data_IF_103984322384
#
_entry.id   IF_103984322384
#
_cell.length_a   1.000
_cell.length_b   1.000
_cell.length_c   1.000
_cell.angle_alpha   90.00
_cell.angle_beta   90.00
_cell.angle_gamma   90.00
#
_symmetry.space_group_name_H-M   'P 1'
#
loop_
_entity.id
_entity.type
_entity.pdbx_description
1 polymer ?
#
# COMPACT_ATOMS: atom_id res chain seq x y z
N UNK A 1 11.11 -4.90 -29.89
CA UNK A 1 11.43 -5.20 -28.91
C UNK A 1 10.63 -5.44 -27.67
N UNK A 2 10.06 -6.76 -27.31
CA UNK A 2 8.97 -6.71 -26.59
C UNK A 2 9.11 -6.00 -24.81
N UNK A 3 7.73 -6.13 -24.75
CA UNK A 3 7.94 -5.16 -23.75
C UNK A 3 8.77 -5.35 -22.70
N UNK A 4 9.09 -4.27 -21.83
CA UNK A 4 10.20 -3.76 -20.42
C UNK A 4 8.83 -4.56 -19.46
N UNK A 5 9.45 -5.61 -18.64
CA UNK A 5 8.53 -6.47 -17.67
C UNK A 5 7.70 -4.65 -16.67
N UNK A 6 8.83 -4.44 -16.46
CA UNK A 6 8.70 -3.16 -15.78
C UNK A 6 7.55 -2.33 -16.39
N UNK A 7 8.00 -1.92 -17.03
CA UNK A 7 6.61 -0.80 -18.02
C UNK A 7 5.09 -1.61 -17.62
N UNK A 8 5.42 -2.41 -18.14
CA UNK A 8 3.62 -3.27 -18.03
C UNK A 8 3.44 -3.42 -16.59
N UNK A 9 4.73 -3.91 -15.70
CA UNK A 9 3.86 -3.83 -14.46
C UNK A 9 3.78 -2.53 -13.48
N UNK A 10 4.34 -1.28 -13.33
CA UNK A 10 3.92 0.07 -13.60
C UNK A 10 2.46 0.62 -14.06
N UNK A 11 2.41 -0.05 -15.51
CA UNK A 11 1.05 0.44 -16.14
C UNK A 11 -0.16 -0.75 -15.04
N UNK A 12 0.20 -1.37 -14.84
CA UNK A 12 -0.54 -2.60 -14.11
C UNK A 12 -1.16 -1.83 -13.05
N UNK A 13 0.03 -1.58 -11.93
CA UNK A 13 -0.44 -0.86 -10.78
C UNK A 13 -0.93 0.77 -10.75
N UNK A 14 -0.58 1.73 -11.83
CA UNK A 14 -1.29 2.84 -12.21
C UNK A 14 -3.23 2.71 -12.64
N UNK A 15 -3.01 1.86 -13.47
CA UNK A 15 -4.19 1.37 -13.60
C UNK A 15 -5.24 0.83 -12.73
N UNK A 16 -4.78 -0.24 -11.76
CA UNK A 16 -4.90 -0.59 -10.75
C UNK A 16 -5.34 0.45 -9.67
N UNK A 17 -4.74 1.65 -9.45
CA UNK A 17 -4.75 3.05 -8.66
C UNK A 17 -5.85 3.90 -9.28
N UNK A 18 -6.04 4.53 -10.55
CA UNK A 18 -6.85 4.61 -11.28
C UNK A 18 -8.02 4.19 -11.00
N UNK A 19 -8.25 2.85 -11.01
CA UNK A 19 -9.59 1.81 -11.53
C UNK A 19 -10.76 2.12 -9.72
N UNK A 20 -9.39 1.95 -9.21
CA UNK A 20 -9.75 2.50 -7.51
C UNK A 20 -9.88 3.80 -7.15
N UNK A 21 -9.48 4.71 -7.35
CA UNK A 21 -9.75 6.11 -7.37
C UNK A 21 -10.79 6.25 -8.09
N UNK A 22 -11.35 5.91 -9.61
CA UNK A 22 -12.59 5.92 -10.66
C UNK A 22 -13.81 5.43 -9.20
N UNK A 23 -13.63 3.90 -9.13
CA UNK A 23 -14.60 3.31 -8.19
C UNK A 23 -14.99 4.11 -6.91
N UNK A 24 -13.72 4.95 -6.12
CA UNK A 24 -14.49 6.04 -5.17
C UNK A 24 -15.08 7.19 -5.58
N UNK A 25 -14.49 7.98 -6.93
CA UNK A 25 -15.64 9.12 -7.36
C UNK A 25 -17.01 8.78 -7.97
N UNK A 26 -17.00 7.30 -8.51
CA UNK A 26 -18.30 6.70 -8.06
C UNK A 26 -19.64 6.48 -7.23
N UNK A 27 -18.35 7.01 -5.75
CA UNK A 27 -19.88 6.42 -4.54
C UNK A 27 -19.80 7.90 -3.68
N UNK A 28 -19.45 8.92 -4.53
CA UNK A 28 -19.66 10.22 -3.71
C UNK A 28 -21.26 10.99 -4.05
N UNK A 29 -22.44 10.32 -3.81
CA UNK A 29 -23.54 10.97 -3.64
C UNK A 29 -24.63 9.59 -3.73
N UNK A 30 -25.17 10.02 -2.22
CA UNK A 30 -26.80 8.99 -2.12
C UNK A 30 -26.25 7.84 -0.71
N UNK A 31 -27.36 8.97 -0.16
CA UNK A 31 -28.17 8.27 0.76
C UNK A 31 -27.53 6.78 1.60
N UNK A 32 -27.63 6.87 3.30
CA UNK A 32 -27.80 5.48 3.97
C UNK A 32 -28.66 4.80 3.96
N UNK A 33 -28.61 3.80 2.10
CA UNK A 33 -29.56 2.89 2.39
C UNK A 33 -28.01 1.88 3.10
N UNK A 34 -28.36 0.24 3.60
CA UNK A 34 -27.76 -0.55 3.82
C UNK A 34 -27.34 -0.93 2.73
N UNK A 35 -25.85 -0.91 2.33
CA UNK A 35 -25.41 -0.88 0.51
C UNK A 35 -25.25 -2.47 0.93
N UNK A 36 -26.05 -3.28 -0.20
CA UNK A 36 -25.38 -4.89 -0.48
C UNK A 36 -24.06 -4.52 -0.90
N UNK A 37 -23.04 -5.47 -0.07
CA UNK A 37 -21.95 -5.56 0.43
C UNK A 37 -21.77 -6.30 -1.18
N UNK A 38 -20.87 -5.72 -1.91
CA UNK A 38 -20.45 -5.91 -3.26
C UNK A 38 -19.17 -6.61 -3.25
N UNK A 39 -19.18 -7.53 -4.01
CA UNK A 39 -17.62 -9.04 -4.41
C UNK A 39 -16.42 -7.76 -4.93
N UNK A 40 -16.94 -6.57 -5.03
CA UNK A 40 -15.89 -5.99 -5.42
C UNK A 40 -15.17 -4.69 -4.47
N UNK A 41 -16.06 -5.20 -3.31
CA UNK A 41 -15.53 -4.57 -2.22
C UNK A 41 -14.45 -5.39 -1.25
N UNK A 42 -14.29 -6.40 -1.61
CA UNK A 42 -13.18 -7.67 -1.28
C UNK A 42 -11.71 -7.46 -1.89
N UNK A 43 -11.57 -7.15 -3.12
CA UNK A 43 -10.17 -6.67 -3.54
C UNK A 43 -9.52 -5.31 -2.84
N UNK A 44 -10.78 -4.25 -2.87
CA UNK A 44 -10.57 -3.06 -2.61
C UNK A 44 -10.37 -2.81 -0.79
N UNK A 45 -11.19 -3.88 0.05
CA UNK A 45 -10.53 -4.05 1.36
C UNK A 45 -9.22 -4.37 1.38
N UNK A 46 -9.18 -5.69 0.56
CA UNK A 46 -7.48 -6.27 0.53
C UNK A 46 -6.48 -5.40 0.35
N UNK A 47 -6.76 -4.46 -0.44
CA UNK A 47 -5.87 -3.23 -0.63
C UNK A 47 -5.85 -2.40 -0.08
N UNK A 48 -6.77 -2.05 0.87
CA UNK A 48 -6.36 -0.63 1.92
C UNK A 48 -6.07 -1.56 3.28
N UNK A 49 -5.91 -2.77 3.49
CA UNK A 49 -5.49 -3.55 4.42
C UNK A 49 -4.69 -4.27 4.17
N UNK A 50 -3.53 -3.80 3.63
CA UNK A 50 -1.98 -4.94 2.71
C UNK A 50 -0.92 -4.96 4.10
N UNK A 51 -1.11 -3.91 4.97
CA UNK A 51 -0.44 -3.82 6.51
C UNK A 51 -0.70 -5.08 7.40
N UNK A 52 -2.07 -5.63 6.99
CA UNK A 52 -2.17 -6.14 8.18
C UNK A 52 -2.31 -7.79 7.93
N UNK A 53 -2.50 -8.47 8.78
CA UNK A 53 -2.19 -10.07 8.65
C UNK A 53 -3.39 -10.67 7.79
N UNK A 54 -3.97 -9.99 6.69
CA UNK A 54 -5.12 -10.76 6.02
C UNK A 54 -5.23 -12.11 5.70
N UNK A 55 -6.41 -13.14 6.13
CA UNK A 55 -6.66 -14.46 5.88
C UNK A 55 -7.80 -14.10 4.87
N UNK A 56 -8.02 -15.53 4.08
CA UNK A 56 -9.71 -16.00 3.77
C UNK A 56 -10.67 -15.80 4.67
N UNK A 57 -10.56 -16.22 5.78
CA UNK A 57 -11.20 -16.56 7.43
C UNK A 57 -11.72 -14.79 7.73
N UNK A 58 -10.53 -14.47 7.84
CA UNK A 58 -10.86 -12.34 7.77
C UNK A 58 -11.86 -12.11 7.26
N UNK A 59 -11.22 -12.43 5.54
CA UNK A 59 -12.35 -11.54 4.38
C UNK A 59 -14.03 -12.49 4.71
N UNK A 60 -14.03 -14.28 5.14
CA UNK A 60 -15.19 -14.22 5.45
C UNK A 60 -15.97 -13.87 5.92
N UNK A 61 -15.65 -13.90 7.21
CA UNK A 61 -16.18 -12.82 8.44
C UNK A 61 -16.43 -11.51 8.24
N UNK A 62 -15.82 -10.45 7.73
CA UNK A 62 -16.12 -9.14 7.17
C UNK A 62 -17.27 -9.49 6.23
N UNK A 63 -17.03 -10.04 5.10
CA UNK A 63 -17.87 -9.80 3.76
C UNK A 63 -19.29 -10.85 4.08
N UNK A 64 -19.02 -11.65 4.87
CA UNK A 64 -20.11 -12.69 5.15
C UNK A 64 -20.67 -13.65 3.90
N UNK A 65 -19.62 -14.15 3.54
CA UNK A 65 -18.74 -15.30 2.62
C UNK A 65 -18.51 -16.03 2.72
N UNK A 66 -18.81 -17.27 2.27
CA UNK A 66 -17.74 -18.66 2.51
C UNK A 66 -16.30 -18.25 1.92
N UNK A 67 -14.97 -18.95 3.02
CA UNK A 67 -13.56 -18.59 2.26
C UNK A 67 -13.56 -19.25 0.63
N UNK A 68 -14.30 -20.22 -0.11
CA UNK A 68 -14.24 -20.57 -1.06
C UNK A 68 -14.68 -20.14 -2.34
N UNK A 69 -16.00 -19.50 -1.33
CA UNK A 69 -16.92 -18.40 -2.42
C UNK A 69 -15.68 -16.87 -2.73
N UNK A 70 -15.35 -16.47 -1.70
CA UNK A 70 -14.27 -15.25 -1.89
C UNK A 70 -12.95 -15.85 -2.36
N UNK A 71 -12.39 -16.96 -2.64
CA UNK A 71 -11.08 -17.21 -3.13
C UNK A 71 -11.42 -17.63 -4.68
N UNK A 72 -12.87 -18.34 -5.06
CA UNK A 72 -13.08 -18.47 -6.39
C UNK A 72 -13.27 -16.85 -6.67
N UNK A 73 -13.53 -15.68 -6.09
CA UNK A 73 -14.45 -14.88 -7.02
C UNK A 73 -12.62 -13.80 -7.29
N UNK A 74 -11.70 -14.02 -6.28
CA UNK A 74 -10.61 -13.40 -6.60
C UNK A 74 -9.73 -14.39 -7.74
N UNK A 75 -9.83 -15.65 -7.96
CA UNK A 75 -9.42 -16.54 -9.23
C UNK A 75 -9.93 -15.96 -10.42
N UNK A 76 -11.43 -15.75 -10.40
CA UNK A 76 -12.12 -15.45 -11.47
C UNK A 76 -12.04 -14.60 -12.04
N UNK A 77 -11.76 -12.98 -11.21
CA UNK A 77 -11.34 -11.83 -11.55
C UNK A 77 -10.18 -11.35 -11.74
N UNK A 78 -8.84 -12.04 -11.16
CA UNK A 78 -7.94 -11.47 -11.30
C UNK A 78 -6.67 -12.40 -11.86
N UNK A 79 -7.18 -13.62 -12.19
CA UNK A 79 -6.54 -15.12 -12.66
C UNK A 79 -5.85 -15.52 -11.72
N UNK A 80 -5.52 -15.09 -10.18
CA UNK A 80 -4.40 -15.47 -8.92
C UNK A 80 -5.03 -16.22 -8.18
N UNK A 81 -4.10 -16.42 -7.70
CA UNK A 81 -4.88 -16.91 -6.02
C UNK A 81 -4.51 -15.74 -4.82
N UNK A 82 -5.67 -15.78 -3.73
CA UNK A 82 -5.40 -15.25 -2.88
C UNK A 82 -4.18 -14.42 -2.36
N UNK A 83 -3.29 -15.58 -2.14
CA UNK A 83 -1.80 -15.32 -1.76
C UNK A 83 -0.92 -14.77 -2.53
N UNK A 84 -0.97 -15.43 -3.80
CA UNK A 84 -0.37 -14.35 -4.91
C UNK A 84 -1.28 -12.90 -5.11
N UNK A 85 -2.55 -12.86 -5.32
CA UNK A 85 -3.16 -11.32 -5.61
C UNK A 85 -2.21 -10.54 -4.40
N UNK A 86 -2.45 -11.25 -2.98
CA UNK A 86 -1.81 -9.67 -1.49
C UNK A 86 -0.19 -9.79 -1.84
N UNK A 87 0.21 -10.84 -2.50
CA UNK A 87 2.04 -10.65 -2.94
C UNK A 87 2.13 -9.57 -4.02
N UNK A 88 1.69 -9.49 -4.96
CA UNK A 88 1.17 -8.78 -5.97
C UNK A 88 1.00 -7.14 -5.62
N UNK A 89 -0.33 -7.32 -4.78
CA UNK A 89 -0.47 -5.66 -4.38
C UNK A 89 0.14 -5.30 -2.96
N UNK A 90 0.81 -5.68 -2.30
CA UNK A 90 2.18 -5.51 -1.52
C UNK A 90 3.37 -4.95 -2.21
N UNK A 91 3.67 -6.09 -3.09
CA UNK A 91 4.93 -5.17 -3.78
C UNK A 91 4.71 -4.30 -4.79
N UNK A 92 3.53 -4.33 -5.71
CA UNK A 92 3.35 -2.83 -5.88
C UNK A 92 3.39 -1.59 -5.14
N UNK A 93 2.83 -1.45 -4.15
CA UNK A 93 2.73 -0.75 -3.03
C UNK A 93 4.21 -0.55 -2.59
N UNK A 94 5.45 -1.66 -2.51
CA UNK A 94 6.47 -1.57 -2.69
C UNK A 94 7.30 -0.62 -3.41
N UNK A 95 7.60 -0.63 -4.61
CA UNK A 95 7.92 -0.35 -5.92
C UNK A 95 7.83 1.47 -5.43
N UNK A 96 6.50 2.03 -5.08
CA UNK A 96 5.93 3.21 -5.25
C UNK A 96 7.23 3.85 -3.86
N UNK A 97 7.10 2.94 -2.86
CA UNK A 97 8.09 3.39 -1.57
C UNK A 97 9.48 3.59 -1.59
N UNK A 98 9.45 2.66 -2.60
CA UNK A 98 11.64 2.36 -2.85
C UNK A 98 11.77 3.51 -3.58
N UNK A 99 10.76 3.89 -4.79
CA UNK A 99 10.99 5.25 -5.73
C UNK A 99 11.07 6.80 -4.70
N UNK A 100 9.76 6.83 -3.80
CA UNK A 100 10.21 8.38 -3.09
C UNK A 100 10.52 8.36 -1.61
N UNK A 101 10.75 7.21 -1.23
CA UNK A 101 11.45 7.25 0.17
C UNK A 101 13.12 6.39 0.34
N UNK A 102 13.49 6.37 1.25
CA UNK A 102 14.99 6.31 1.61
C UNK A 102 14.84 4.49 2.65
N UNK A 103 13.27 4.58 2.92
CA UNK A 103 13.01 3.14 3.83
C UNK A 103 13.45 1.77 2.85
N UNK A 104 13.90 1.58 4.52
CA UNK A 104 14.56 0.23 3.92
C UNK A 104 13.65 -1.11 3.82
N UNK A 105 14.28 -2.13 3.02
CA UNK A 105 13.13 -3.41 3.01
C UNK A 105 12.91 -4.31 4.11
N UNK A 106 13.22 -3.85 5.51
CA UNK A 106 12.69 -4.32 6.97
C UNK A 106 12.17 -3.25 7.13
N UNK A 107 12.01 -1.99 6.94
CA UNK A 107 10.73 -1.31 7.17
C UNK A 107 9.78 -1.30 6.74
N UNK A 108 9.75 -1.13 5.02
CA UNK A 108 8.82 -2.22 4.13
C UNK A 108 8.23 -2.92 4.53
N UNK A 109 8.87 -3.95 5.05
CA UNK A 109 8.09 -5.44 5.34
C UNK A 109 7.54 -5.34 6.47
N UNK A 110 7.52 -4.60 7.41
CA UNK A 110 7.05 -4.04 8.57
C UNK A 110 5.45 -3.55 8.32
N UNK A 111 5.45 -2.54 7.18
CA UNK A 111 4.55 -1.29 6.93
C UNK A 111 3.46 -2.27 6.23
N UNK A 112 4.46 -3.13 5.36
CA UNK A 112 3.16 -3.92 4.27
C UNK A 112 2.81 -5.20 4.82
N UNK A 113 3.36 -5.66 5.87
CA UNK A 113 2.73 -6.45 6.34
C UNK A 113 3.48 -7.85 5.95
N UNK A 114 4.39 -7.92 5.29
CA UNK A 114 5.52 -9.25 5.16
C UNK A 114 6.04 -9.64 6.43
N UNK A 115 6.59 -10.92 6.72
CA UNK A 115 6.70 -11.94 7.44
C UNK A 115 8.03 -11.23 8.33
N UNK A 116 9.07 -10.64 7.22
CA UNK A 116 10.47 -10.14 7.15
C UNK A 116 11.05 -9.53 5.99
N UNK A 117 12.10 -8.90 6.29
CA UNK A 117 12.68 -8.31 5.05
C UNK A 117 13.41 -9.26 3.73
N UNK A 118 13.89 -10.71 4.42
CA UNK A 118 14.19 -11.46 3.94
C UNK A 118 13.27 -12.09 2.52
N UNK A 119 11.65 -12.26 3.44
CA UNK A 119 10.64 -12.48 2.33
C UNK A 119 10.30 -11.80 1.16
N UNK A 120 10.35 -9.94 1.82
CA UNK A 120 9.96 -9.11 0.70
C UNK A 120 10.71 -9.08 -0.13
N UNK A 121 12.58 -9.36 -0.09
CA UNK A 121 13.24 -9.14 -1.00
C UNK A 121 13.06 -10.53 -1.68
N UNK A 122 13.01 -11.47 -0.94
CA UNK A 122 12.63 -12.90 -2.15
C UNK A 122 11.94 -12.71 -3.19
N UNK A 123 10.42 -12.20 -2.77
CA UNK A 123 9.69 -12.05 -3.20
C UNK A 123 9.77 -10.77 -4.40
N UNK A 124 10.57 -9.85 -3.86
CA UNK A 124 10.28 -8.64 -5.08
C UNK A 124 11.16 -8.63 -6.23
N UNK A 125 12.48 -9.60 -5.88
CA UNK A 125 13.67 -9.70 -6.73
C UNK A 125 13.23 -10.92 -7.49
N UNK A 126 12.70 -11.72 -7.11
CA UNK A 126 11.90 -13.04 -7.86
C UNK A 126 11.00 -12.49 -9.19
N UNK A 127 9.74 -11.06 -8.97
CA UNK A 127 8.87 -10.44 -9.41
C UNK A 127 9.38 -9.40 -10.47
N UNK A 128 10.74 -8.87 -10.33
CA UNK A 128 11.08 -7.33 -10.79
C UNK A 128 12.75 -8.14 -11.62
N UNK A 129 12.97 -9.24 -11.17
CA UNK A 129 14.27 -10.04 -12.12
C UNK A 129 15.24 -8.82 -11.08
N UNK A 130 15.30 -8.13 -10.27
CA UNK A 130 16.39 -7.46 -9.85
C UNK A 130 16.35 -6.91 -7.81
N UNK A 131 17.64 -7.28 -7.71
CA UNK A 131 17.11 -6.59 -6.31
C UNK A 131 16.53 -5.09 -5.71
N UNK A 132 16.29 -4.90 -5.05
CA UNK A 132 15.32 -3.74 -4.42
C UNK A 132 16.77 -2.63 -4.47
N UNK A 133 17.74 -2.64 -4.33
CA UNK A 133 19.02 -1.48 -3.95
C UNK A 133 19.20 -1.67 -5.45
N UNK A 134 19.18 -2.20 -6.46
CA UNK A 134 19.64 -2.07 -7.87
C UNK A 134 18.30 -1.39 -8.81
N UNK A 135 16.78 -1.65 -7.81
CA UNK A 135 15.97 -1.31 -8.72
C UNK A 135 15.95 0.04 -8.05
N UNK A 136 16.32 0.74 -7.11
CA UNK A 136 16.10 2.14 -5.97
C UNK A 136 17.45 2.66 -6.96
N UNK A 137 18.26 2.22 -7.21
CA UNK A 137 19.62 3.12 -7.89
C UNK A 137 19.21 3.41 -9.51
N UNK A 138 18.72 2.54 -10.13
CA UNK A 138 18.02 2.25 -11.66
C UNK A 138 17.19 3.63 -11.52
N UNK A 139 16.38 3.30 -10.85
CA UNK A 139 14.98 3.68 -11.31
C UNK A 139 14.49 5.18 -10.41
N UNK A 140 15.31 5.57 -9.65
CA UNK A 140 15.69 7.16 -8.87
C UNK A 140 16.17 7.84 -9.74
N UNK A 141 16.92 7.58 -10.78
CA UNK A 141 17.42 8.41 -11.95
C UNK A 141 16.63 8.99 -12.98
N UNK A 142 15.89 7.62 -13.20
CA UNK A 142 14.94 7.95 -14.15
C UNK A 142 13.58 8.58 -13.97
N UNK A 143 13.14 8.31 -13.04
CA UNK A 143 11.87 9.30 -12.22
C UNK A 143 12.16 10.66 -12.90
N UNK A 144 13.53 11.34 -12.67
CA UNK A 144 13.37 12.84 -13.16
C UNK A 144 13.86 13.06 -14.25
N UNK A 145 13.15 11.67 -14.72
CA UNK A 145 13.92 11.78 -16.53
C UNK A 145 12.30 11.91 -17.14
N UNK A 146 11.57 10.80 -16.68
CA UNK A 146 10.91 10.96 -17.53
C UNK A 146 9.11 11.39 -17.14
N UNK A 147 9.29 13.25 -15.91
CA UNK A 147 8.63 13.80 -16.14
C UNK A 147 6.78 13.07 -15.41
N UNK A 148 7.27 11.67 -14.51
CA UNK A 148 6.10 11.01 -13.84
C UNK A 148 5.60 11.88 -12.72
N UNK A 149 5.41 12.85 -12.31
CA UNK A 149 4.93 13.68 -11.41
C UNK A 149 3.57 13.01 -10.91
N UNK A 150 4.29 12.04 -10.15
CA UNK A 150 3.49 11.68 -8.77
C UNK A 150 3.52 12.50 -7.53
N UNK A 151 2.70 13.30 -6.86
CA UNK A 151 2.67 13.66 -5.89
C UNK A 151 3.60 12.75 -4.75
N UNK A 152 4.41 13.19 -4.37
CA UNK A 152 5.49 12.13 -3.57
C UNK A 152 4.85 12.33 -1.93
N UNK A 153 3.77 13.61 -1.81
CA UNK A 153 4.18 14.18 -0.50
C UNK A 153 3.31 13.09 0.23
N UNK A 154 2.57 11.88 -0.05
CA UNK A 154 1.86 10.79 0.73
C UNK A 154 2.72 9.90 1.26
N UNK A 155 4.35 9.67 0.14
CA UNK A 155 5.72 8.72 0.77
C UNK A 155 6.40 10.11 1.50
N UNK A 156 6.14 10.91 1.73
CA UNK A 156 7.45 11.73 2.13
C UNK A 156 6.69 12.00 3.29
N UNK A 157 5.53 11.80 4.19
CA UNK A 157 4.78 11.88 4.95
C UNK A 157 5.00 10.57 5.91
N UNK A 158 4.94 9.57 4.92
CA UNK A 158 5.30 8.46 5.98
C UNK A 158 6.59 8.12 6.05
N UNK A 159 7.56 8.75 5.29
CA UNK A 159 8.80 8.52 5.37
C UNK A 159 9.21 9.15 7.04
N UNK A 160 8.96 10.51 6.61
CA UNK A 160 8.80 11.68 8.03
C UNK A 160 8.52 11.10 8.85
N UNK A 161 7.20 10.67 9.55
CA UNK A 161 7.00 9.88 10.84
C UNK A 161 7.91 8.83 11.10
N UNK A 162 8.07 7.80 9.93
CA UNK A 162 8.88 6.79 10.38
C UNK A 162 10.39 7.20 10.67
N UNK A 163 10.92 8.48 10.46
CA UNK A 163 12.26 8.65 10.94
C UNK A 163 12.19 9.62 12.40
N UNK A 164 11.28 10.08 12.84
CA UNK A 164 11.06 10.85 13.49
C UNK A 164 9.62 10.78 14.84
N UNK A 165 9.35 9.02 14.61
CA UNK A 165 8.04 8.56 15.76
C UNK A 165 8.93 8.89 16.73
N UNK A 166 10.29 8.79 17.83
CA UNK A 166 10.50 9.56 19.09
C UNK A 166 10.57 10.36 19.46
N UNK A 167 9.84 11.73 18.64
CA UNK A 167 9.91 13.05 18.79
C UNK A 167 8.32 12.81 18.89
N UNK A 168 8.22 14.25 20.00
CA UNK A 168 6.41 14.69 20.64
C UNK A 168 5.92 14.98 18.80
N UNK A 169 5.76 14.51 18.26
CA UNK A 169 4.96 14.88 16.68
C UNK A 169 3.23 15.15 17.47
N UNK A 170 2.78 16.19 16.75
CA UNK A 170 1.45 16.98 16.88
C UNK A 170 1.00 16.42 15.39
N UNK A 171 -0.42 16.27 15.06
CA UNK A 171 -0.97 15.98 13.56
C UNK A 171 -0.91 17.82 12.91
N UNK A 172 -1.38 18.74 13.34
CA UNK A 172 -1.27 20.07 13.13
C UNK A 172 -0.35 20.22 12.33
N UNK A 173 1.36 19.87 13.33
CA UNK A 173 2.51 20.56 12.91
C UNK A 173 2.91 19.63 11.66
N UNK A 174 2.83 18.43 11.88
CA UNK A 174 2.80 17.19 11.04
C UNK A 174 1.84 17.85 9.79
N UNK A 175 1.21 18.22 9.51
CA UNK A 175 0.02 18.36 8.23
C UNK A 175 0.71 19.85 7.70
N UNK A 176 1.28 20.98 8.72
CA UNK A 176 1.28 21.90 8.33
C UNK A 176 2.91 22.01 7.74
N UNK A 177 3.73 20.78 8.03
CA UNK A 177 5.10 21.25 7.47
C UNK A 177 4.96 21.12 5.84
N UNK A 178 4.45 19.50 5.46
CA UNK A 178 3.64 19.38 4.35
C UNK A 178 2.42 19.97 3.58
N UNK A 179 2.13 21.09 3.61
CA UNK A 179 1.06 21.51 3.57
C UNK A 179 -0.40 21.28 3.54
N UNK A 180 -0.74 20.28 4.24
CA UNK A 180 -1.98 19.66 4.13
C UNK A 180 -2.92 20.68 5.10
N UNK A 181 -3.71 20.07 5.70
CA UNK A 181 -5.15 19.89 6.56
C UNK A 181 -4.64 18.69 7.52
N UNK A 182 -4.95 18.89 8.90
CA UNK A 182 -4.76 17.19 9.46
C UNK A 182 -6.02 15.98 9.18
N UNK A 183 -7.30 16.83 8.11
CA UNK A 183 -7.94 15.48 7.44
C UNK A 183 -7.62 15.09 6.06
N UNK A 184 -6.34 15.96 5.44
CA UNK A 184 -5.66 15.35 4.21
C UNK A 184 -4.63 14.76 4.63
N UNK A 185 -3.90 14.86 5.73
CA UNK A 185 -2.58 13.89 6.49
C UNK A 185 -3.56 12.50 6.90
N UNK A 186 -4.44 12.45 7.66
CA UNK A 186 -5.19 11.40 8.20
C UNK A 186 -5.60 10.78 6.79
N UNK A 187 -5.85 10.98 5.75
CA UNK A 187 -7.02 10.81 4.49
C UNK A 187 -5.98 9.65 4.07
N UNK A 188 -4.67 10.67 3.73
CA UNK A 188 -3.48 10.69 2.99
C UNK A 188 -2.32 8.98 3.87
N UNK A 189 -2.62 9.00 4.98
CA UNK A 189 -2.82 7.88 5.54
C UNK A 189 -3.00 6.82 5.57
N UNK A 190 -4.14 6.97 5.95
CA UNK A 190 -5.34 5.99 5.91
C UNK A 190 -5.11 5.02 4.28
N UNK A 191 -4.91 5.94 3.21
CA UNK A 191 -4.60 5.47 2.35
C UNK A 191 -3.41 4.67 1.89
N UNK A 192 -2.47 5.08 2.64
CA UNK A 192 -0.85 4.56 2.24
C UNK A 192 -0.85 3.57 3.37
N UNK A 193 -1.02 3.70 4.44
CA UNK A 193 -0.52 2.86 5.70
C UNK A 193 -1.87 2.46 6.45
N UNK A 194 -3.16 2.87 5.88
CA UNK A 194 -4.25 1.83 6.52
C UNK A 194 -4.58 2.26 8.09
N UNK A 195 -3.93 3.58 8.42
CA UNK A 195 -3.94 3.64 9.84
C UNK A 195 -4.07 5.78 10.17
N UNK A 196 -4.46 6.37 10.82
CA UNK A 196 -4.39 7.66 10.76
C UNK A 196 -3.17 7.85 11.30
N UNK A 197 -2.89 9.45 11.52
CA UNK A 197 -2.03 9.80 12.25
C UNK A 197 -1.61 9.26 13.72
N UNK A 198 -2.65 8.80 14.45
CA UNK A 198 -2.22 8.53 15.79
C UNK A 198 -1.45 6.96 15.94
N UNK A 199 -2.96 6.42 15.04
CA UNK A 199 -2.48 4.89 15.05
C UNK A 199 -1.37 4.49 14.13
N UNK A 200 -0.40 5.18 13.15
CA UNK A 200 0.09 4.95 12.91
C UNK A 200 1.91 5.40 13.50
N UNK A 201 1.58 6.03 14.54
CA UNK A 201 2.62 6.57 15.27
C UNK A 201 2.66 5.93 16.49
N UNK A 202 1.53 5.48 16.68
CA UNK A 202 1.90 4.46 18.02
C UNK A 202 2.06 2.94 17.53
N UNK A 203 2.01 2.56 16.39
CA UNK A 203 2.19 1.47 15.26
C UNK A 203 3.88 1.30 15.32
N UNK A 204 3.97 2.71 15.02
CA UNK A 204 6.04 2.88 14.86
C UNK A 204 6.50 2.99 16.28
N UNK A 205 6.07 3.44 17.28
CA UNK A 205 6.22 3.15 18.97
C UNK A 205 6.62 2.14 19.19
N UNK A 206 5.01 1.29 18.95
CA UNK A 206 5.20 -0.75 19.57
C UNK A 206 6.31 -0.81 18.92
N UNK A 207 6.41 -1.20 17.38
CA UNK A 207 7.31 -2.22 17.57
C UNK A 207 8.26 -1.88 17.68
N UNK A 208 9.14 -0.44 17.33
CA UNK A 208 10.32 -0.15 18.28
C UNK A 208 10.56 -0.77 19.55
N UNK A 209 9.35 -0.59 20.43
CA UNK A 209 9.57 -0.91 21.51
C UNK A 209 9.76 -2.77 21.89
N UNK A 210 9.40 -3.24 21.36
CA UNK A 210 8.95 -4.92 20.99
C UNK A 210 10.87 -5.33 20.31
N UNK A 211 11.44 -4.37 19.72
CA UNK A 211 12.52 -4.88 18.97
C UNK A 211 13.67 -4.19 19.88
N UNK A 212 13.45 -4.05 21.47
CA UNK A 212 14.43 -3.52 22.01
C UNK A 212 14.61 -4.75 22.92
#
# INVERSE_FOLDING_TARGET
>A
PEGDPLRELYIANKLAEVVIAFLRLGRGHGHRARKAIEKSDILHYMYTHLGEKLTLAQLSRQFFLSESAISAYITQTTGLSFFDLLGEMRIGKSISFLLYTDLTMEQLAEILGFVDSSHISKVFSARLGMKASQFREVYRRVGGLCGIQDDPTAYEVVSYLYHNYARDLLPQHTAARFGLSVKELNTLLLYQVERDFSDFLNFLRINRACAL
#
